data_IF_650355977311
#
_entry.id   IF_650355977311
#
_cell.length_a   1.000
_cell.length_b   1.000
_cell.length_c   1.000
_cell.angle_alpha   90.00
_cell.angle_beta   90.00
_cell.angle_gamma   90.00
#
_symmetry.space_group_name_H-M   'P 1'
#
loop_
_entity.id
_entity.type
_entity.pdbx_description
1 polymer ?
#
# COMPACT_ATOMS: atom_id res chain seq x y z
N UNK A 1 3.61 -17.57 12.27
CA UNK A 1 3.48 -16.09 12.05
C UNK A 1 4.07 -15.94 10.51
N UNK A 2 3.11 -15.23 9.68
CA UNK A 2 3.65 -14.90 8.18
C UNK A 2 5.00 -14.36 8.24
N UNK A 3 5.59 -14.03 6.72
CA UNK A 3 6.42 -13.52 6.44
C UNK A 3 6.48 -12.07 6.46
N UNK A 4 5.17 -11.19 6.26
CA UNK A 4 4.63 -9.77 6.75
C UNK A 4 5.17 -9.78 8.16
N UNK A 5 4.85 -10.73 9.34
CA UNK A 5 5.18 -10.34 10.88
C UNK A 5 6.50 -10.32 10.89
N UNK A 6 6.95 -10.81 10.43
CA UNK A 6 8.47 -11.16 10.81
C UNK A 6 9.33 -9.66 9.93
N UNK A 7 8.77 -9.50 8.84
CA UNK A 7 9.21 -8.18 8.42
C UNK A 7 8.94 -6.75 9.12
N UNK A 8 7.34 -6.96 9.89
CA UNK A 8 7.62 -5.84 10.79
C UNK A 8 8.21 -6.09 12.34
N UNK A 9 8.29 -7.29 12.58
CA UNK A 9 9.37 -7.61 13.90
C UNK A 9 10.70 -6.60 13.52
N UNK A 10 11.35 -6.53 12.22
CA UNK A 10 12.55 -6.32 11.68
C UNK A 10 12.78 -5.06 11.92
N UNK A 11 11.71 -4.26 11.21
CA UNK A 11 11.83 -2.71 11.32
C UNK A 11 11.53 -2.51 12.67
N UNK A 12 10.49 -2.64 13.34
CA UNK A 12 10.27 -2.02 14.61
C UNK A 12 11.45 -2.41 15.63
N UNK A 13 12.81 -3.76 15.70
CA UNK A 13 13.72 -3.56 16.22
C UNK A 13 14.83 -2.85 15.93
N UNK A 14 15.02 -2.63 14.33
CA UNK A 14 15.77 -1.68 13.69
C UNK A 14 15.06 -0.01 14.23
N UNK A 15 14.60 0.39 14.61
CA UNK A 15 13.38 1.56 14.89
C UNK A 15 14.56 1.58 16.36
N UNK A 16 14.01 0.78 17.26
CA UNK A 16 14.13 1.03 18.81
C UNK A 16 16.01 0.83 19.01
N UNK A 17 16.55 -0.11 18.26
CA UNK A 17 17.78 0.03 18.07
C UNK A 17 18.32 1.57 17.75
N UNK A 18 18.27 2.47 17.09
CA UNK A 18 18.59 3.54 17.11
C UNK A 18 17.94 4.53 17.89
N UNK A 19 17.20 3.81 18.45
CA UNK A 19 16.81 4.68 19.48
C UNK A 19 17.92 4.83 21.04
N UNK A 20 18.88 4.04 20.69
CA UNK A 20 19.54 4.34 21.88
C UNK A 20 20.35 4.84 21.76
N UNK A 21 20.98 5.60 20.59
CA UNK A 21 22.12 6.88 20.89
C UNK A 21 22.17 7.84 19.88
N UNK A 22 21.40 8.47 20.72
CA UNK A 22 21.70 10.64 20.30
C UNK A 22 20.22 11.04 20.36
N UNK A 23 20.38 11.45 21.45
CA UNK A 23 19.17 12.77 21.22
C UNK A 23 19.55 14.05 20.92
N UNK A 24 18.90 13.77 19.33
CA UNK A 24 19.50 14.95 18.30
C UNK A 24 18.03 15.11 17.37
N UNK A 25 17.27 16.34 17.77
CA UNK A 25 16.76 17.26 17.18
C UNK A 25 15.53 16.60 16.27
N UNK A 26 14.46 16.03 17.13
CA UNK A 26 12.98 16.29 16.53
C UNK A 26 12.54 17.65 16.78
N UNK A 27 12.24 18.75 15.93
CA UNK A 27 11.97 20.00 16.08
C UNK A 27 11.04 20.29 16.98
N UNK A 28 10.93 20.16 18.15
CA UNK A 28 10.30 21.20 19.38
C UNK A 28 8.70 20.04 19.82
N UNK A 29 8.44 18.79 19.14
CA UNK A 29 7.62 17.88 19.33
C UNK A 29 7.71 16.99 20.59
N UNK A 30 6.97 17.36 21.51
CA UNK A 30 7.12 16.34 22.77
C UNK A 30 6.90 15.47 22.38
N UNK A 31 8.15 13.99 22.83
CA UNK A 31 8.39 13.10 22.94
C UNK A 31 7.10 12.03 23.39
N UNK A 32 6.16 12.62 24.62
CA UNK A 32 5.03 12.62 24.81
C UNK A 32 3.69 12.40 23.83
N UNK A 33 3.90 13.26 22.60
CA UNK A 33 2.91 12.97 21.67
C UNK A 33 3.12 11.35 20.59
N UNK A 34 4.37 11.20 20.59
CA UNK A 34 4.44 9.90 19.93
C UNK A 34 4.66 8.67 20.34
N UNK A 35 4.53 8.75 22.21
CA UNK A 35 4.50 8.01 22.77
C UNK A 35 3.34 7.21 22.95
N UNK A 36 2.35 8.61 22.96
CA UNK A 36 0.50 8.43 23.43
C UNK A 36 0.40 8.13 22.23
N UNK A 37 0.61 8.22 20.40
CA UNK A 37 0.55 7.53 19.75
C UNK A 37 0.75 5.73 19.60
N UNK A 38 1.34 5.86 19.76
CA UNK A 38 2.14 4.12 19.66
C UNK A 38 1.43 3.62 20.95
N UNK A 39 0.70 3.71 21.86
CA UNK A 39 0.46 3.26 23.08
C UNK A 39 -1.22 3.21 22.79
N UNK A 40 -1.78 4.16 21.53
CA UNK A 40 -3.58 4.76 21.50
C UNK A 40 -3.30 5.32 23.12
N UNK A 41 -2.75 5.79 23.38
CA UNK A 41 -3.33 6.43 24.75
C UNK A 41 -3.83 7.60 24.27
N UNK A 42 -5.70 7.52 24.12
CA UNK A 42 -6.07 8.94 23.56
C UNK A 42 -6.06 9.69 24.82
N UNK A 43 -6.21 9.44 26.23
CA UNK A 43 -5.93 10.84 27.50
C UNK A 43 -4.72 11.56 27.62
N UNK A 44 -3.88 10.75 27.07
CA UNK A 44 -2.80 11.40 26.94
C UNK A 44 -2.26 12.15 25.73
N UNK A 45 -2.90 11.92 24.26
CA UNK A 45 -3.21 12.80 23.31
C UNK A 45 -3.68 13.94 23.30
N UNK A 46 -4.90 13.66 24.07
CA UNK A 46 -5.95 15.02 24.39
C UNK A 46 -4.65 15.71 25.94
N UNK A 47 -4.40 15.65 26.34
CA UNK A 47 -3.37 16.42 26.94
C UNK A 47 -2.58 17.29 26.54
N UNK A 48 -1.78 16.23 25.88
CA UNK A 48 -0.57 16.87 25.74
C UNK A 48 -1.01 17.82 23.74
N UNK A 49 -2.00 17.40 23.12
CA UNK A 49 -2.08 17.68 21.78
C UNK A 49 -2.62 19.02 21.99
N UNK A 50 -1.78 20.39 21.95
CA UNK A 50 -1.52 21.94 21.98
C UNK A 50 -2.33 22.41 20.64
N UNK A 51 -2.83 21.49 19.46
CA UNK A 51 -3.32 22.03 18.28
C UNK A 51 -2.88 21.46 16.99
N UNK A 52 -2.82 22.79 16.00
CA UNK A 52 -2.86 21.64 14.55
C UNK A 52 -1.61 21.72 14.38
N UNK A 53 -0.54 22.72 15.10
CA UNK A 53 1.10 22.43 14.97
C UNK A 53 1.30 21.01 15.31
N UNK A 54 1.04 20.51 16.01
CA UNK A 54 1.50 19.39 17.31
C UNK A 54 1.11 18.13 16.55
N UNK A 55 -0.53 18.27 15.71
CA UNK A 55 -1.48 17.23 15.14
C UNK A 55 0.04 16.92 13.77
N UNK A 56 0.25 17.68 13.28
CA UNK A 56 1.22 17.94 11.71
C UNK A 56 2.40 17.61 11.73
N UNK A 57 3.11 17.49 13.16
CA UNK A 57 4.60 17.62 13.82
C UNK A 57 5.07 16.50 12.52
N UNK A 58 6.15 16.20 12.36
CA UNK A 58 7.00 14.59 11.52
C UNK A 58 8.15 14.59 12.40
N UNK A 59 8.26 13.11 12.04
CA UNK A 59 8.97 12.51 13.10
C UNK A 59 9.95 12.68 12.18
N UNK A 60 11.21 11.66 12.41
CA UNK A 60 12.81 11.35 11.89
C UNK A 60 12.19 10.72 10.42
N UNK A 61 11.12 10.21 10.23
CA UNK A 61 11.00 9.36 9.09
C UNK A 61 10.03 10.74 8.17
N UNK A 62 9.80 11.52 8.53
CA UNK A 62 8.79 12.77 7.85
C UNK A 62 7.57 12.05 8.25
N UNK A 63 6.81 10.93 9.20
CA UNK A 63 5.93 10.70 9.13
C UNK A 63 4.84 11.30 10.27
N UNK A 64 3.28 11.58 10.04
CA UNK A 64 2.51 12.69 11.06
C UNK A 64 2.18 11.61 12.15
N UNK A 65 1.81 12.44 13.10
CA UNK A 65 0.86 11.40 14.03
C UNK A 65 0.08 10.73 13.60
N UNK A 66 -0.64 11.40 12.95
CA UNK A 66 -2.08 10.54 11.97
C UNK A 66 -1.56 9.22 11.19
N UNK A 67 -0.44 9.46 10.64
CA UNK A 67 0.28 8.35 9.69
C UNK A 67 0.67 6.96 10.57
N UNK A 68 0.89 7.54 12.03
CA UNK A 68 0.96 6.50 12.65
C UNK A 68 0.30 5.69 13.24
N UNK A 69 -0.64 6.73 13.62
CA UNK A 69 -1.94 6.37 14.45
C UNK A 69 -2.76 5.17 13.91
N UNK A 70 -2.41 5.53 12.43
CA UNK A 70 -3.42 4.17 11.30
C UNK A 70 -2.64 2.80 11.47
N UNK A 71 -1.67 2.32 12.08
CA UNK A 71 -1.09 1.44 12.72
C UNK A 71 -1.72 0.97 14.07
N UNK A 72 -2.07 1.79 14.72
CA UNK A 72 -3.07 1.73 16.47
C UNK A 72 -4.01 0.47 15.87
N UNK A 73 -4.45 0.03 16.68
CA UNK A 73 -5.17 -0.86 16.90
C UNK A 73 -6.87 -0.21 17.23
N UNK A 74 -6.81 1.12 18.16
CA UNK A 74 -7.81 1.90 18.52
C UNK A 74 -7.88 3.03 17.63
N UNK A 75 -8.80 3.00 16.48
CA UNK A 75 -9.39 4.30 15.81
C UNK A 75 -9.80 5.71 16.43
N UNK A 76 -9.81 5.65 18.10
CA UNK A 76 -10.16 6.28 18.62
C UNK A 76 -8.57 8.04 18.32
N UNK A 77 -7.92 7.59 18.73
CA UNK A 77 -6.17 8.11 18.20
C UNK A 77 -6.30 8.98 16.88
N UNK A 78 -6.38 8.49 16.02
CA UNK A 78 -7.11 8.76 14.40
C UNK A 78 -8.21 9.90 14.31
N UNK A 79 -9.42 9.82 15.37
CA UNK A 79 -10.34 10.19 15.33
C UNK A 79 -9.93 11.45 16.33
N UNK A 80 -9.20 11.38 17.45
CA UNK A 80 -8.61 12.67 18.17
C UNK A 80 -7.69 13.84 17.21
N UNK A 81 -6.86 13.11 16.13
CA UNK A 81 -6.22 13.84 15.90
C UNK A 81 -6.49 14.47 14.52
N UNK A 82 -7.72 14.14 14.08
CA UNK A 82 -8.30 14.63 12.58
C UNK A 82 -9.09 16.19 13.18
N UNK A 83 -9.79 15.82 14.46
CA UNK A 83 -10.73 16.11 15.43
C UNK A 83 -9.49 17.65 15.59
N UNK A 84 -8.82 17.72 15.77
CA UNK A 84 -7.71 18.16 16.67
C UNK A 84 -6.72 19.13 14.79
N UNK A 85 -7.32 18.99 14.26
CA UNK A 85 -6.82 19.54 12.57
C UNK A 85 -5.54 19.26 12.16
N UNK A 86 -5.19 17.35 11.93
CA UNK A 86 -4.66 16.67 11.57
C UNK A 86 -4.84 16.93 10.04
N UNK A 87 -4.17 16.82 9.82
CA UNK A 87 -4.27 16.88 7.99
C UNK A 87 -4.27 15.40 7.28
N UNK A 88 -5.41 15.27 6.96
CA UNK A 88 -5.28 13.51 6.17
C UNK A 88 -4.92 13.63 4.98
N UNK A 89 -3.99 14.34 4.21
CA UNK A 89 -3.17 14.53 2.69
C UNK A 89 -1.64 14.56 3.22
N UNK A 90 -1.17 14.95 4.50
CA UNK A 90 0.15 15.03 4.98
C UNK A 90 1.24 13.54 4.28
N UNK A 91 1.84 14.12 3.93
CA UNK A 91 2.71 12.86 2.67
C UNK A 91 3.91 12.94 3.56
N UNK A 92 4.53 11.94 3.71
CA UNK A 92 5.87 11.54 4.76
C UNK A 92 6.68 11.71 3.62
N UNK A 93 8.23 11.46 4.00
CA UNK A 93 9.29 11.36 2.90
C UNK A 93 9.52 10.85 1.76
N UNK A 94 8.41 9.43 2.11
CA UNK A 94 8.17 9.00 0.75
C UNK A 94 6.97 9.30 -0.01
N UNK A 95 6.71 10.39 0.22
CA UNK A 95 5.13 10.90 -0.58
C UNK A 95 3.76 10.26 -0.01
N UNK A 96 4.32 9.04 1.33
CA UNK A 96 2.74 7.97 1.30
C UNK A 96 1.91 9.08 2.31
N UNK A 97 0.70 9.34 2.44
CA UNK A 97 -0.33 9.52 2.85
C UNK A 97 -1.10 8.41 4.12
N UNK A 98 -1.91 9.18 4.56
CA UNK A 98 -2.34 8.05 5.68
C UNK A 98 -2.65 7.45 4.83
N UNK A 99 -3.81 7.44 3.75
CA UNK A 99 -4.90 6.74 3.12
C UNK A 99 -4.08 5.52 2.54
N UNK A 100 -2.50 5.60 1.96
CA UNK A 100 -1.60 4.74 1.61
C UNK A 100 -1.47 4.03 2.47
N UNK A 101 -1.24 3.95 3.50
CA UNK A 101 -0.80 3.16 4.76
C UNK A 101 -2.14 2.33 5.52
N UNK A 102 -3.05 3.26 5.64
CA UNK A 102 -4.76 2.39 5.86
C UNK A 102 -4.88 1.45 4.87
N UNK A 103 -4.62 1.74 3.59
CA UNK A 103 -5.22 0.84 2.56
C UNK A 103 -3.90 -0.54 2.38
N UNK A 104 -2.88 -0.49 2.75
CA UNK A 104 -1.65 -1.39 2.44
C UNK A 104 -1.86 -2.04 3.69
N UNK A 105 -2.49 -1.56 5.03
CA UNK A 105 -2.37 -2.40 6.52
C UNK A 105 -4.42 -2.85 6.51
N UNK A 106 -4.36 -2.86 5.33
CA UNK A 106 -5.73 -3.34 5.34
C UNK A 106 -7.09 -2.61 6.29
N UNK A 107 -7.14 -1.89 6.59
CA UNK A 107 -7.31 -1.40 7.93
C UNK A 107 -9.13 -0.03 7.74
N UNK A 108 -9.89 -1.05 7.00
CA UNK A 108 -11.02 -0.28 6.48
C UNK A 108 -11.99 0.64 7.09
N UNK A 109 -12.12 0.44 8.59
CA UNK A 109 -12.67 1.53 9.54
C UNK A 109 -11.51 2.88 9.39
N UNK A 110 -10.62 2.81 9.32
CA UNK A 110 -9.59 4.10 8.75
C UNK A 110 -9.55 4.58 7.51
N UNK A 111 -9.62 3.75 6.31
CA UNK A 111 -9.64 3.99 5.25
C UNK A 111 -10.89 5.15 5.19
N UNK A 112 -11.95 4.31 5.68
CA UNK A 112 -13.43 4.90 5.84
C UNK A 112 -13.35 6.47 6.57
N UNK A 113 -12.88 6.41 7.75
CA UNK A 113 -12.57 7.88 8.68
C UNK A 113 -11.79 9.10 7.71
N UNK A 114 -10.55 8.44 6.73
CA UNK A 114 -10.07 9.24 6.44
C UNK A 114 -10.18 9.93 4.97
N UNK A 115 -11.13 9.30 4.54
CA UNK A 115 -11.95 9.48 3.07
C UNK A 115 -13.22 10.27 3.29
N UNK A 116 -14.10 10.14 4.50
CA UNK A 116 -14.67 11.01 5.04
C UNK A 116 -14.21 12.31 5.94
N UNK A 117 -12.79 12.41 6.04
CA UNK A 117 -11.96 13.55 6.17
C UNK A 117 -11.74 14.61 5.03
N UNK A 118 -11.74 13.86 3.86
CA UNK A 118 -11.38 14.23 2.68
C UNK A 118 -9.70 14.35 1.95
N UNK A 119 -9.55 12.84 2.29
CA UNK A 119 -8.46 12.30 2.28
C UNK A 119 -8.78 12.15 0.55
N UNK A 120 -7.43 12.80 -0.43
CA UNK A 120 -6.74 12.01 -1.81
C UNK A 120 -7.07 10.61 -1.78
N UNK A 121 -8.09 10.30 -2.34
CA UNK A 121 -7.90 8.39 -3.02
C UNK A 121 -7.19 8.09 -3.87
N UNK A 122 -6.51 9.45 -5.00
CA UNK A 122 -5.53 9.21 -6.00
C UNK A 122 -4.30 10.06 -5.59
N UNK A 123 -3.97 10.39 -4.28
CA UNK A 123 -2.73 10.50 -4.25
C UNK A 123 -1.68 9.64 -3.95
N UNK A 124 -0.25 10.54 -5.21
CA UNK A 124 0.40 9.41 -5.76
C UNK A 124 1.76 9.40 -4.86
N UNK A 125 2.39 8.44 -4.11
CA UNK A 125 3.38 8.30 -3.54
C UNK A 125 4.82 8.78 -4.26
N UNK A 126 6.05 8.74 -4.01
CA UNK A 126 7.47 9.12 -5.01
C UNK A 126 7.53 8.29 -6.26
N UNK A 127 6.98 6.98 -5.83
CA UNK A 127 6.87 5.93 -6.81
C UNK A 127 5.49 5.75 -8.11
N UNK A 128 4.83 6.93 -7.64
CA UNK A 128 3.53 7.20 -8.44
C UNK A 128 2.42 6.06 -7.76
N UNK A 129 2.89 5.75 -6.85
CA UNK A 129 1.62 4.96 -6.71
C UNK A 129 0.45 4.84 -5.35
N UNK A 130 -0.70 4.30 -5.98
CA UNK A 130 -1.95 5.11 -5.34
C UNK A 130 -1.77 4.18 -4.26
N UNK A 131 -2.80 4.69 -3.18
CA UNK A 131 -3.47 4.02 -1.84
C UNK A 131 -4.54 2.66 -3.00
N UNK A 132 -5.31 2.64 -3.90
CA UNK A 132 -5.67 1.60 -5.02
C UNK A 132 -4.51 0.60 -4.90
N UNK A 133 -3.15 0.68 -5.61
CA UNK A 133 -2.53 0.28 -5.92
C UNK A 133 -1.36 -0.64 -5.05
N UNK A 134 -1.36 0.12 -4.02
CA UNK A 134 -1.02 -0.32 -2.82
C UNK A 134 -2.04 -1.56 -1.76
N UNK A 135 -3.85 -1.47 -1.70
CA UNK A 135 -3.99 -2.06 -0.79
C UNK A 135 -4.15 -3.05 -2.32
N UNK A 136 -4.00 -3.71 -3.53
CA UNK A 136 -4.45 -4.29 -4.45
C UNK A 136 -3.28 -5.54 -4.06
N UNK A 137 -1.97 -5.63 -3.36
CA UNK A 137 -1.13 -6.17 -2.65
C UNK A 137 -1.42 -7.51 -1.47
N UNK A 138 -2.17 -6.55 -0.99
CA UNK A 138 -2.45 -7.63 0.39
C UNK A 138 -4.00 -6.73 0.66
N UNK A 139 -4.68 -6.01 0.91
CA UNK A 139 -5.64 -5.46 1.22
C UNK A 139 -6.88 -6.41 0.56
N UNK A 140 -8.04 -6.35 1.86
CA UNK A 140 -8.98 -7.27 1.66
C UNK A 140 -9.89 -6.59 0.71
N UNK A 141 -11.23 -7.44 -0.21
CA UNK A 141 -11.97 -6.80 -1.28
C UNK A 141 -12.47 -5.69 -0.59
N UNK A 142 -13.29 -5.43 0.55
CA UNK A 142 -13.71 -4.31 1.15
C UNK A 142 -13.23 -3.08 0.99
N UNK A 143 -11.66 -3.28 1.15
CA UNK A 143 -11.12 -1.90 1.01
C UNK A 143 -10.86 -1.26 0.28
N UNK A 144 -10.63 -2.58 -1.20
CA UNK A 144 -10.68 -2.05 -2.63
C UNK A 144 -12.06 -1.49 -2.98
N UNK A 145 -12.32 -2.06 -2.41
CA UNK A 145 -14.98 -1.58 -2.77
C UNK A 145 -14.81 -0.16 -2.40
N UNK A 146 -14.53 -0.16 -1.45
CA UNK A 146 -14.69 1.49 -0.82
C UNK A 146 -13.73 2.88 -1.51
N UNK A 147 -12.41 2.03 -1.50
CA UNK A 147 -11.74 2.65 -2.10
C UNK A 147 -11.89 3.63 -3.95
N UNK A 148 -12.66 2.41 -4.40
CA UNK A 148 -13.40 2.52 -6.09
C UNK A 148 -14.62 3.61 -5.96
N UNK A 149 -15.28 3.45 -4.86
CA UNK A 149 -16.76 3.42 -4.71
C UNK A 149 -16.34 5.30 -4.24
N UNK A 150 -15.18 5.86 -4.01
CA UNK A 150 -14.65 6.92 -3.53
C UNK A 150 -13.59 7.87 -4.33
N UNK A 151 -13.69 7.16 -5.74
CA UNK A 151 -13.27 7.16 -7.05
C UNK A 151 -12.19 7.12 -7.48
N UNK A 152 -11.47 5.84 -6.58
CA UNK A 152 -9.83 5.78 -7.07
C UNK A 152 -10.05 5.60 -8.39
N UNK A 153 -9.10 5.71 -9.40
CA UNK A 153 -8.28 5.53 -10.93
C UNK A 153 -7.72 4.06 -10.88
N UNK A 154 -8.35 3.38 -10.94
CA UNK A 154 -8.52 1.48 -11.39
C UNK A 154 -7.59 1.63 -12.37
N UNK A 155 -7.65 2.68 -13.30
CA UNK A 155 -7.17 2.27 -14.65
C UNK A 155 -5.32 2.59 -14.35
N UNK A 156 -5.29 3.26 -13.59
CA UNK A 156 -3.85 4.06 -13.30
C UNK A 156 -2.72 2.84 -13.40
N UNK A 157 -1.68 3.63 -13.42
CA UNK A 157 -0.11 3.04 -12.96
C UNK A 157 0.86 3.75 -12.41
N UNK A 158 1.53 3.36 -11.71
CA UNK A 158 2.92 3.62 -11.02
C UNK A 158 3.83 4.10 -12.47
N UNK A 159 5.19 4.62 -11.77
CA UNK A 159 6.23 5.06 -12.36
C UNK A 159 6.62 4.01 -13.34
N UNK A 160 6.08 2.73 -12.84
CA UNK A 160 7.07 1.51 -13.51
C UNK A 160 6.07 0.88 -14.02
N UNK A 161 5.11 1.18 -14.41
CA UNK A 161 3.66 1.01 -14.94
C UNK A 161 2.82 -0.10 -14.22
N UNK A 162 3.38 -0.27 -13.13
CA UNK A 162 2.67 -1.16 -12.36
C UNK A 162 1.35 -0.64 -12.04
N UNK A 163 -0.10 -1.29 -12.04
CA UNK A 163 -1.08 -1.06 -11.93
C UNK A 163 -1.91 -2.14 -10.50
N UNK A 164 -2.88 -1.37 -10.10
CA UNK A 164 -3.64 -2.30 -9.17
C UNK A 164 -4.04 -3.56 -9.50
N UNK A 165 -4.23 -4.05 -10.78
CA UNK A 165 -4.62 -5.29 -11.20
C UNK A 165 -3.71 -6.18 -11.61
N UNK A 166 -1.97 -5.79 -11.82
CA UNK A 166 -0.80 -6.25 -11.62
C UNK A 166 -0.38 -6.97 -10.42
N UNK A 167 -0.91 -5.95 -9.60
CA UNK A 167 -0.88 -6.82 -7.98
C UNK A 167 -1.54 -7.81 -7.49
N UNK A 168 -3.10 -7.56 -8.23
CA UNK A 168 -4.03 -8.56 -7.98
C UNK A 168 -3.99 -10.01 -8.70
N UNK A 169 -3.03 -9.84 -9.68
CA UNK A 169 -2.97 -10.65 -10.79
C UNK A 169 -1.49 -11.73 -10.01
N UNK A 170 -1.00 -11.30 -9.32
CA UNK A 170 0.31 -11.69 -7.99
C UNK A 170 -0.22 -12.82 -7.58
N UNK A 171 -2.07 -11.88 -7.01
CA UNK A 171 -2.28 -12.68 -5.55
C UNK A 171 -3.27 -13.69 -6.29
N UNK A 172 -3.09 -14.77 -5.24
CA UNK A 172 -4.14 -16.23 -5.56
C UNK A 172 -5.19 -16.46 -5.43
N UNK A 173 -6.01 -14.63 -5.63
CA UNK A 173 -7.19 -14.16 -4.99
C UNK A 173 -7.99 -13.72 -6.68
N UNK A 174 -8.99 -14.48 -6.50
CA UNK A 174 -10.16 -14.40 -8.25
C UNK A 174 -10.81 -13.19 -7.83
N UNK A 175 -11.12 -13.09 -6.86
CA UNK A 175 -12.49 -12.15 -6.43
C UNK A 175 -11.72 -10.50 -6.85
N UNK A 176 -10.59 -10.08 -6.15
CA UNK A 176 -9.80 -8.84 -6.39
C UNK A 176 -9.78 -8.86 -7.94
N UNK A 177 -9.01 -9.91 -8.67
CA UNK A 177 -9.23 -9.95 -10.19
C UNK A 177 -9.82 -9.03 -10.99
N UNK A 178 -11.07 -9.87 -10.75
CA UNK A 178 -12.39 -9.80 -11.60
C UNK A 178 -13.36 -8.31 -10.78
N UNK A 179 -12.93 -8.14 -9.62
CA UNK A 179 -13.53 -6.68 -9.06
C UNK A 179 -12.78 -6.08 -9.86
N UNK A 180 -11.49 -5.28 -10.04
CA UNK A 180 -10.56 -4.39 -10.57
C UNK A 180 -11.27 -4.41 -12.51
N UNK A 181 -11.06 -5.07 -12.53
CA UNK A 181 -11.46 -5.70 -14.53
C UNK A 181 -12.43 -4.99 -14.44
N UNK A 182 -13.84 -5.72 -13.29
CA UNK A 182 -15.20 -5.32 -13.53
C UNK A 182 -15.55 -3.74 -13.58
N UNK A 183 -14.52 -2.81 -12.96
CA UNK A 183 -14.24 -1.47 -12.80
C UNK A 183 -13.40 -0.94 -13.27
N UNK A 184 -12.91 -1.22 -15.00
CA UNK A 184 -12.09 -0.65 -15.90
C UNK A 184 -10.65 -0.64 -15.46
N UNK A 185 -9.85 -1.91 -15.02
CA UNK A 185 -8.31 -1.85 -15.04
C UNK A 185 -7.96 -2.14 -16.50
N UNK A 186 -6.63 -1.53 -16.87
CA UNK A 186 -6.26 -1.93 -17.91
C UNK A 186 -5.74 -3.23 -18.13
N UNK A 187 -6.26 -4.28 -18.80
CA UNK A 187 -5.91 -5.79 -18.98
C UNK A 187 -3.88 -6.12 -19.39
N UNK A 188 -3.93 -5.06 -20.48
CA UNK A 188 -2.59 -5.34 -21.10
C UNK A 188 -1.43 -4.47 -21.28
N UNK A 189 -2.15 -3.34 -19.78
CA UNK A 189 -0.47 -2.67 -19.44
C UNK A 189 0.31 -3.22 -19.13
N UNK A 190 1.78 -2.68 -19.36
CA UNK A 190 2.75 -3.29 -19.32
C UNK A 190 3.56 -2.57 -18.27
N UNK A 191 4.21 -3.41 -17.20
CA UNK A 191 4.97 -3.02 -16.43
C UNK A 191 6.56 -3.90 -16.37
N UNK A 192 7.06 -3.43 -15.48
CA UNK A 192 8.68 -4.28 -15.82
C UNK A 192 8.72 -5.31 -16.04
N UNK A 193 7.95 -6.15 -15.18
CA UNK A 193 7.43 -7.30 -15.38
C UNK A 193 6.71 -7.93 -16.18
N UNK A 194 6.15 -7.63 -17.15
CA UNK A 194 5.22 -7.56 -18.33
C UNK A 194 4.13 -6.98 -17.95
N UNK A 195 3.25 -8.33 -18.49
CA UNK A 195 1.20 -7.77 -18.18
C UNK A 195 1.07 -8.43 -16.98
N UNK A 196 -0.27 -8.24 -16.45
CA UNK A 196 -0.68 -8.81 -15.19
C UNK A 196 -1.46 -10.33 -15.88
N UNK A 197 -1.20 -10.57 -17.16
CA UNK A 197 -1.25 -12.57 -17.27
C UNK A 197 0.18 -12.99 -17.02
N UNK A 198 1.37 -11.96 -17.78
CA UNK A 198 2.54 -12.59 -17.46
C UNK A 198 3.00 -12.87 -15.37
N UNK A 199 2.27 -11.93 -14.64
CA UNK A 199 2.65 -11.88 -13.58
C UNK A 199 2.00 -12.98 -12.88
N UNK A 200 0.97 -14.00 -13.03
CA UNK A 200 -0.10 -15.05 -12.32
C UNK A 200 0.79 -16.22 -12.96
N UNK A 201 0.86 -16.95 -11.59
CA UNK A 201 0.80 -18.50 -11.16
C UNK A 201 -0.39 -19.34 -11.24
N UNK A 202 -1.28 -18.42 -10.69
CA UNK A 202 -2.32 -19.19 -10.51
C UNK A 202 -3.36 -19.45 -12.14
N UNK A 203 -3.45 -20.73 -12.24
CA UNK A 203 -4.32 -20.80 -13.74
C UNK A 203 -6.03 -20.00 -13.73
N UNK A 204 -6.58 -20.20 -12.55
CA UNK A 204 -7.97 -19.39 -12.82
C UNK A 204 -8.05 -18.17 -12.69
N UNK A 205 -6.93 -17.34 -12.17
CA UNK A 205 -7.19 -15.95 -12.21
C UNK A 205 -6.20 -15.51 -14.15
N UNK A 206 -5.54 -16.74 -14.19
CA UNK A 206 -5.06 -16.53 -16.07
C UNK A 206 -6.18 -16.84 -16.98
N UNK A 207 -6.76 -17.85 -16.75
CA UNK A 207 -8.28 -17.70 -17.48
C UNK A 207 -9.22 -16.68 -17.29
N UNK A 208 -9.42 -15.90 -16.49
CA UNK A 208 -10.21 -14.89 -16.16
C UNK A 208 -9.48 -13.81 -16.98
N UNK A 209 -7.77 -13.63 -16.84
CA UNK A 209 -8.29 -12.76 -17.36
C UNK A 209 -7.62 -12.74 -19.19
N UNK A 210 -7.53 -14.25 -19.59
CA UNK A 210 -8.01 -14.02 -21.16
C UNK A 210 -9.13 -14.52 -21.66
N UNK A 211 -9.82 -14.96 -20.61
CA UNK A 211 -11.66 -14.75 -21.16
C UNK A 211 -12.11 -13.21 -21.10
N UNK A 212 -11.36 -12.15 -20.67
CA UNK A 212 -11.70 -10.79 -21.25
C UNK A 212 -11.01 -10.08 -22.01
N UNK A 213 -9.84 -10.78 -22.64
CA UNK A 213 -8.93 -10.18 -23.96
C UNK A 213 -7.53 -9.54 -22.84
N UNK A 214 -7.47 -10.36 -21.74
CA UNK A 214 -5.47 -10.11 -21.61
C UNK A 214 -4.64 -10.68 -22.36
N UNK A 215 -3.44 -10.36 -22.69
CA UNK A 215 -2.54 -10.96 -23.54
C UNK A 215 -0.91 -11.08 -22.45
N UNK A 216 -0.31 -11.91 -23.09
CA UNK A 216 1.28 -12.09 -22.39
C UNK A 216 1.71 -10.83 -23.14
N UNK A 217 3.01 -9.93 -22.37
CA UNK A 217 3.57 -9.24 -23.04
C UNK A 217 4.32 -9.88 -24.58
N UNK A 218 5.34 -9.57 -25.55
CA UNK A 218 5.56 -10.08 -26.68
C UNK A 218 7.03 -10.68 -25.86
N UNK A 219 7.68 -9.87 -24.56
CA UNK A 219 8.97 -10.17 -24.16
C UNK A 219 9.03 -12.15 -23.71
N UNK A 220 8.10 -12.29 -22.86
CA UNK A 220 7.58 -13.29 -22.63
C UNK A 220 7.06 -14.39 -23.53
N UNK A 221 6.44 -14.16 -24.34
CA UNK A 221 6.46 -14.98 -25.26
C UNK A 221 7.95 -15.64 -26.30
N UNK A 222 9.11 -14.64 -26.68
CA UNK A 222 9.90 -15.13 -27.13
C UNK A 222 10.68 -15.77 -25.93
N UNK A 223 11.00 -15.58 -24.60
CA UNK A 223 11.83 -16.33 -23.65
C UNK A 223 10.45 -17.82 -23.81
N UNK A 224 9.61 -17.77 -23.77
CA UNK A 224 9.12 -19.20 -23.76
C UNK A 224 9.24 -19.82 -25.25
N UNK A 225 9.31 -19.45 -26.57
CA UNK A 225 9.77 -19.82 -27.36
C UNK A 225 11.36 -20.72 -27.39
N UNK A 226 12.21 -19.58 -26.98
CA UNK A 226 13.33 -20.19 -26.90
C UNK A 226 13.58 -20.86 -25.98
N UNK A 227 12.99 -21.00 -24.51
CA UNK A 227 13.34 -22.15 -23.34
C UNK A 227 12.38 -23.75 -24.16
N UNK A 228 11.77 -24.01 -24.60
CA UNK A 228 11.07 -24.97 -25.89
C UNK A 228 12.01 -24.98 -26.94
N UNK A 229 13.18 -24.64 -27.56
CA UNK A 229 13.96 -24.66 -28.46
C UNK A 229 15.06 -25.68 -27.60
N UNK A 230 15.43 -24.85 -26.84
CA UNK A 230 16.80 -25.55 -25.78
C UNK A 230 16.77 -26.66 -25.60
N UNK A 231 15.25 -27.65 -25.06
CA UNK A 231 14.94 -28.95 -24.35
C UNK A 231 14.57 -29.84 -25.67
N UNK A 232 14.54 -29.10 -26.92
CA UNK A 232 14.52 -30.61 -27.96
C UNK A 232 15.66 -30.68 -28.68
N UNK A 233 16.82 -30.00 -28.65
CA UNK A 233 17.66 -30.51 -29.33
C UNK A 233 19.39 -30.63 -28.77
N UNK A 234 19.20 -31.61 -27.37
CA UNK A 234 20.09 -31.86 -26.85
C UNK A 234 20.20 -33.54 -27.82
N UNK A 235 21.29 -33.84 -28.39
CA UNK A 235 21.70 -35.06 -28.94
C UNK A 235 22.30 -36.22 -28.03
N UNK A 236 21.64 -37.09 -27.27
CA UNK A 236 21.99 -38.34 -26.98
C UNK A 236 23.24 -38.42 -27.47
N UNK A 237 24.24 -38.10 -26.99
CA UNK A 237 25.37 -38.71 -27.49
C UNK A 237 25.41 -40.52 -26.38
N UNK A 238 25.96 -41.63 -27.34
CA UNK A 238 25.98 -42.75 -26.75
C UNK A 238 27.43 -42.91 -26.27
#
# INVERSE_FOLDING_TARGET
MSASQLQRLLITAAAVALAGCGASQTGGVDATVWQAVERGDVAAMAKNLGGPSLANATNVAGNSPLYEAVGSPDLAVARLLLAKGADANQRNQFGRTPLHRAADEDRLEVVRLLLAKGADVNARDCRGSTPLIAAAEFASLPVLELLVEAGADVATGNHYGRSALHNAAKREDPAVTKFLIAHGARLNQICEYGTPLDLTANSGIADVLRAVGGSESATRSIASRTHKHYLTELPLTK
#
